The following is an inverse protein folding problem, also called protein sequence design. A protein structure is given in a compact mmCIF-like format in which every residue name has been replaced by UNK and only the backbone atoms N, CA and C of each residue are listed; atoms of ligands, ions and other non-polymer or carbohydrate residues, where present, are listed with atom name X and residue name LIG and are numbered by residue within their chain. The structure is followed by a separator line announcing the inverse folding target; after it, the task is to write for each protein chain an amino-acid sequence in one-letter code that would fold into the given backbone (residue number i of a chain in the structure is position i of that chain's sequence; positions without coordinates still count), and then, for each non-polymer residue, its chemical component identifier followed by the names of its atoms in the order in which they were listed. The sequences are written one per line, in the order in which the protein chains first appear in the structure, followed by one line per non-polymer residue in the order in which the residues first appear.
data_IF_965715104305
#
_entry.id   IF_965715104305
#
_cell.length_a   1.000
_cell.length_b   1.000
_cell.length_c   1.000
_cell.angle_alpha   90.00
_cell.angle_beta   90.00
_cell.angle_gamma   90.00
#
_symmetry.space_group_name_H-M   'P 1'
#
loop_
_entity.id
_entity.type
_entity.pdbx_description
1 polymer ?
#
# COMPACT_ATOMS: atom_id res chain seq x y z
N UNK A 1 5.59 -13.75 -69.21
CA UNK A 1 6.23 -13.38 -68.39
C UNK A 1 5.74 -11.87 -67.54
N UNK A 2 5.72 -11.92 -66.31
CA UNK A 2 5.56 -10.87 -65.39
C UNK A 2 5.72 -11.69 -63.92
N UNK A 3 6.08 -11.73 -63.21
CA UNK A 3 6.21 -12.14 -61.66
C UNK A 3 5.82 -10.72 -60.76
N UNK A 4 4.75 -10.58 -60.40
CA UNK A 4 4.35 -9.95 -58.98
C UNK A 4 4.75 -10.28 -58.04
N UNK A 5 6.24 -10.08 -57.26
CA UNK A 5 6.66 -9.98 -55.90
C UNK A 5 6.27 -9.61 -54.95
N UNK A 6 5.71 -10.43 -53.86
CA UNK A 6 5.04 -9.67 -52.32
C UNK A 6 5.73 -9.32 -51.89
N UNK A 7 5.77 -8.21 -51.63
CA UNK A 7 7.57 -8.26 -50.23
C UNK A 7 6.38 -7.66 -48.70
N UNK A 8 6.55 -8.82 -47.95
CA UNK A 8 6.23 -8.52 -46.43
C UNK A 8 6.93 -7.99 -46.17
N UNK A 9 6.28 -7.10 -45.48
CA UNK A 9 6.85 -6.20 -44.50
C UNK A 9 6.49 -6.28 -42.86
N UNK A 10 7.13 -7.02 -42.46
CA UNK A 10 6.93 -7.59 -40.70
C UNK A 10 7.59 -6.45 -40.30
N UNK A 11 5.94 -5.75 -39.94
CA UNK A 11 6.73 -4.49 -38.66
C UNK A 11 6.69 -5.52 -37.28
N UNK A 12 7.99 -4.83 -37.38
CA UNK A 12 8.50 -4.89 -36.19
C UNK A 12 7.81 -4.15 -34.75
N UNK A 13 6.68 -4.06 -34.15
CA UNK A 13 6.46 -3.79 -32.98
C UNK A 13 7.50 -3.71 -32.15
N UNK A 14 7.99 -2.20 -31.92
CA UNK A 14 9.15 -2.24 -30.76
C UNK A 14 8.31 -2.54 -29.65
N UNK A 15 8.00 -3.44 -29.08
CA UNK A 15 7.53 -3.89 -27.59
C UNK A 15 8.81 -3.12 -26.56
N UNK A 16 8.50 -2.01 -26.19
CA UNK A 16 9.11 -1.32 -25.66
C UNK A 16 9.52 -1.82 -24.28
N UNK A 17 9.84 -2.55 -23.26
CA UNK A 17 9.96 -3.26 -22.31
C UNK A 17 8.63 -2.34 -21.24
N UNK A 18 7.51 -2.91 -21.18
CA UNK A 18 6.61 -2.09 -20.18
C UNK A 18 7.53 -2.36 -18.87
N UNK A 19 8.05 -1.02 -18.29
CA UNK A 19 8.84 -0.85 -17.71
C UNK A 19 7.96 -1.44 -16.14
N UNK A 20 8.80 -2.02 -15.29
CA UNK A 20 8.47 -3.00 -13.80
C UNK A 20 7.91 -1.91 -13.11
N UNK A 21 7.99 -0.57 -13.14
CA UNK A 21 7.67 0.47 -12.51
C UNK A 21 7.47 1.69 -13.50
N UNK A 22 5.84 2.65 -13.05
CA UNK A 22 6.06 3.61 -13.66
C UNK A 22 7.31 4.35 -13.03
N UNK A 23 7.35 5.59 -14.46
CA UNK A 23 9.05 6.23 -14.41
C UNK A 23 9.32 7.42 -13.45
N UNK A 24 7.94 7.66 -12.22
CA UNK A 24 8.69 8.26 -11.07
C UNK A 24 8.82 7.30 -9.76
N UNK A 25 8.57 6.23 -9.74
CA UNK A 25 8.91 4.79 -9.23
C UNK A 25 9.86 4.60 -9.71
N UNK A 26 10.39 4.37 -11.09
CA UNK A 26 11.90 3.96 -11.09
C UNK A 26 12.85 5.23 -11.03
N UNK A 27 12.52 6.32 -10.88
CA UNK A 27 13.94 7.55 -11.14
C UNK A 27 13.66 7.23 -9.16
N UNK A 28 12.88 6.75 -8.55
CA UNK A 28 13.42 6.71 -7.22
C UNK A 28 14.29 5.45 -6.63
N UNK A 29 13.85 4.17 -7.65
CA UNK A 29 14.21 2.84 -7.17
C UNK A 29 15.96 3.27 -7.77
N UNK A 30 16.34 3.98 -8.58
CA UNK A 30 17.44 3.76 -9.62
C UNK A 30 18.95 4.53 -8.49
N UNK A 31 18.15 5.63 -7.59
CA UNK A 31 18.89 6.26 -6.83
C UNK A 31 19.18 5.81 -5.20
N UNK A 32 18.65 5.12 -4.48
CA UNK A 32 18.41 5.07 -3.24
C UNK A 32 19.57 3.69 -2.64
N UNK A 33 20.16 3.79 -1.95
CA UNK A 33 21.02 2.99 -1.23
C UNK A 33 20.14 2.02 0.05
N UNK A 34 20.16 0.74 0.41
CA UNK A 34 19.46 0.37 1.75
C UNK A 34 19.80 0.89 3.00
N UNK A 35 19.06 0.39 3.71
CA UNK A 35 19.24 1.63 5.00
C UNK A 35 18.87 3.10 4.99
N UNK A 36 19.02 3.50 3.93
CA UNK A 36 18.72 5.20 3.57
C UNK A 36 17.28 5.58 3.66
N UNK A 37 17.23 6.89 4.54
CA UNK A 37 16.14 7.29 5.01
C UNK A 37 15.27 7.53 3.56
N UNK A 38 14.07 7.71 3.21
CA UNK A 38 13.16 8.23 2.09
C UNK A 38 12.57 9.51 2.41
N UNK A 39 13.05 10.27 1.80
CA UNK A 39 12.22 11.65 1.60
C UNK A 39 10.72 11.08 1.64
N UNK A 40 9.86 11.85 2.51
CA UNK A 40 8.31 11.58 2.59
C UNK A 40 7.97 12.07 1.02
N UNK A 41 7.83 12.47 0.09
CA UNK A 41 7.71 12.86 -0.90
C UNK A 41 7.67 11.83 -1.95
N UNK A 42 8.96 11.09 -1.50
CA UNK A 42 9.66 9.99 -2.49
C UNK A 42 8.63 8.63 -2.36
N UNK A 43 8.20 8.42 -0.73
CA UNK A 43 7.59 7.99 -0.19
C UNK A 43 5.91 7.74 -0.97
N UNK A 44 5.74 9.20 -0.80
CA UNK A 44 4.31 9.77 -1.51
C UNK A 44 4.14 8.98 -2.70
N UNK A 45 5.05 9.36 -3.85
CA UNK A 45 5.02 8.79 -4.90
C UNK A 45 5.24 7.13 -5.27
N UNK A 46 6.07 6.49 -4.32
CA UNK A 46 5.81 5.21 -4.41
C UNK A 46 4.36 4.69 -3.58
N UNK A 47 3.80 5.07 -2.88
CA UNK A 47 2.53 5.11 -2.29
C UNK A 47 1.53 5.18 -3.40
N UNK A 48 1.57 6.37 -4.35
CA UNK A 48 0.20 6.53 -5.20
C UNK A 48 0.62 5.60 -6.47
N UNK A 49 1.83 4.86 -6.34
CA UNK A 49 2.50 4.17 -7.72
C UNK A 49 2.45 2.51 -7.13
N UNK A 50 1.97 1.96 -6.31
CA UNK A 50 1.99 0.94 -5.90
C UNK A 50 0.64 0.00 -5.88
N UNK A 51 0.21 -0.84 -6.34
CA UNK A 51 -1.19 -1.61 -6.30
C UNK A 51 -1.63 -1.55 -4.83
N UNK A 52 -0.86 -2.32 -4.11
CA UNK A 52 -0.26 -2.55 -3.18
C UNK A 52 0.55 -2.27 -1.94
N UNK A 53 0.43 -2.28 -0.65
CA UNK A 53 1.69 -2.39 0.45
C UNK A 53 1.22 -3.66 1.37
N UNK A 54 2.32 -4.35 1.23
CA UNK A 54 2.04 -5.74 2.18
C UNK A 54 2.81 -5.39 3.53
N UNK A 55 2.44 -5.41 4.74
CA UNK A 55 3.03 -5.38 5.86
C UNK A 55 3.43 -6.51 6.62
N UNK A 56 4.65 -6.98 7.12
CA UNK A 56 5.11 -8.32 7.82
C UNK A 56 4.54 -9.39 6.95
N UNK A 57 4.67 -9.87 5.47
CA UNK A 57 4.27 -10.46 4.94
C UNK A 57 4.37 -12.20 5.14
N UNK A 58 3.72 -13.20 5.45
CA UNK A 58 4.21 -14.42 5.50
C UNK A 58 3.39 -15.25 4.48
N UNK A 59 3.72 -15.67 3.73
CA UNK A 59 3.75 -17.22 2.97
C UNK A 59 2.13 -16.40 1.71
N UNK A 60 2.47 -15.16 1.49
CA UNK A 60 1.73 -14.40 0.27
C UNK A 60 0.44 -13.82 0.92
N UNK A 61 0.46 -13.52 2.40
CA UNK A 61 -0.85 -13.08 3.38
C UNK A 61 0.17 -11.89 3.67
N UNK A 62 -0.25 -11.05 3.92
CA UNK A 62 -0.03 -9.80 5.04
C UNK A 62 -0.47 -9.40 5.77
N UNK A 63 0.14 -9.03 7.28
CA UNK A 63 -0.91 -8.57 8.63
C UNK A 63 -1.45 -7.87 8.57
N UNK A 64 -1.38 -6.54 8.06
CA UNK A 64 -2.38 -6.28 6.97
C UNK A 64 -1.74 -5.18 6.12
N UNK A 65 -2.64 -4.84 5.17
CA UNK A 65 -2.46 -3.82 3.61
C UNK A 65 -3.21 -2.52 3.52
N UNK A 66 -2.24 -1.76 3.08
CA UNK A 66 -2.78 -0.56 2.53
C UNK A 66 -2.73 -0.33 1.13
N UNK A 67 -3.98 0.69 0.17
CA UNK A 67 -3.68 1.18 -0.76
C UNK A 67 -3.97 2.66 -0.58
N UNK A 68 -3.09 3.70 -1.13
CA UNK A 68 -3.09 4.95 -0.93
C UNK A 68 -3.88 5.15 -2.37
N UNK A 69 -5.05 6.52 -1.60
CA UNK A 69 -6.22 6.78 -2.73
C UNK A 69 -5.69 8.10 -3.36
N UNK A 70 -5.06 9.03 -2.74
CA UNK A 70 -4.64 10.96 -2.67
C UNK A 70 -3.73 11.32 -1.29
N UNK A 71 -3.19 12.10 -2.22
CA UNK A 71 -2.32 13.23 -1.82
C UNK A 71 -2.66 14.26 -2.09
N UNK A 72 -3.29 15.31 -1.38
CA UNK A 72 -3.66 16.52 -1.50
C UNK A 72 -3.30 17.88 -0.79
N UNK A 73 -2.22 18.39 -1.24
CA UNK A 73 -0.85 18.92 -0.11
C UNK A 73 -0.30 18.09 0.48
N UNK A 74 -0.15 18.32 2.07
CA UNK A 74 0.27 17.55 2.95
C UNK A 74 -0.71 16.43 3.66
N UNK A 75 -1.91 16.64 3.21
CA UNK A 75 -3.14 15.65 3.33
C UNK A 75 -2.96 14.47 2.71
N UNK A 76 -3.33 12.98 3.56
CA UNK A 76 -3.37 11.53 2.92
C UNK A 76 -4.55 11.67 3.19
N UNK A 77 -4.83 10.52 2.49
CA UNK A 77 -5.93 9.44 2.26
C UNK A 77 -5.64 8.13 1.80
N UNK A 78 -5.97 7.30 2.70
CA UNK A 78 -5.32 5.69 2.17
C UNK A 78 -6.67 4.57 2.78
N UNK A 79 -6.70 3.84 1.72
CA UNK A 79 -7.51 2.11 2.43
C UNK A 79 -6.52 1.58 3.04
N UNK A 80 -7.28 1.46 4.67
CA UNK A 80 -6.18 0.34 5.02
C UNK A 80 -6.97 -1.20 5.10
N UNK A 81 -6.19 -2.59 4.96
CA UNK A 81 -7.49 -3.65 5.42
C UNK A 81 -6.84 -4.60 6.22
N UNK A 82 -7.20 -5.59 6.90
CA UNK A 82 -6.73 -6.17 7.83
C UNK A 82 -7.89 -7.49 8.47
N UNK A 83 -7.76 -8.08 8.72
CA UNK A 83 -8.67 -9.17 9.69
C UNK A 83 -8.80 -8.82 10.81
N UNK A 84 -10.17 -8.69 11.04
CA UNK A 84 -11.25 -7.81 12.19
C UNK A 84 -10.75 -9.50 13.27
N UNK A 85 -11.06 -10.41 12.82
CA UNK A 85 -10.90 -12.01 13.43
C UNK A 85 -11.08 -13.05 12.17
N UNK A 86 -11.03 -14.15 12.83
CA UNK A 86 -10.66 -15.05 12.00
C UNK A 86 -11.70 -15.54 10.91
N UNK A 87 -13.07 -15.03 10.89
CA UNK A 87 -14.09 -14.61 9.96
C UNK A 87 -14.47 -13.85 8.95
N UNK A 88 -14.01 -12.52 9.77
CA UNK A 88 -13.91 -11.15 8.92
C UNK A 88 -12.82 -10.63 8.75
N UNK A 89 -12.58 -9.75 7.40
CA UNK A 89 -11.88 -9.05 7.11
C UNK A 89 -12.61 -7.78 6.78
N UNK A 90 -11.76 -6.70 7.59
CA UNK A 90 -12.61 -5.22 7.40
C UNK A 90 -11.37 -4.67 6.74
N UNK A 91 -11.94 -3.21 5.74
CA UNK A 91 -11.09 -2.40 4.80
C UNK A 91 -11.84 -0.85 5.75
N UNK A 92 -11.05 -0.15 5.37
CA UNK A 92 -11.55 1.27 5.75
C UNK A 92 -10.37 2.39 5.64
N UNK A 93 -11.26 3.83 5.27
CA UNK A 93 -10.43 4.80 5.01
C UNK A 93 -9.21 5.55 6.02
N UNK A 94 -8.46 5.27 6.39
CA UNK A 94 -7.14 5.90 6.98
C UNK A 94 -7.09 7.88 6.60
N UNK A 95 -6.61 8.49 7.15
CA UNK A 95 -5.94 9.66 7.26
C UNK A 95 -5.22 10.41 7.99
N UNK A 96 -3.89 10.54 7.10
CA UNK A 96 -2.75 11.51 7.79
C UNK A 96 -2.32 12.45 6.93
N UNK A 97 -1.54 13.01 8.19
CA UNK A 97 -0.71 14.12 6.78
C UNK A 97 0.72 13.70 6.72
N UNK A 98 1.28 14.09 5.62
CA UNK A 98 2.91 14.81 5.55
C UNK A 98 3.33 15.61 5.94
N UNK A 99 4.65 15.27 6.66
CA UNK A 99 5.00 16.54 7.89
C UNK A 99 6.79 16.27 7.86
N UNK A 100 6.74 17.55 7.96
CA UNK A 100 9.14 17.73 8.44
C UNK A 100 9.63 17.44 7.15
N UNK A 101 8.72 17.09 5.83
CA UNK A 101 9.36 16.76 4.65
C UNK A 101 10.02 14.98 4.85
N UNK A 102 9.73 14.31 5.82
CA UNK A 102 10.28 13.09 6.20
C UNK A 102 8.70 12.07 6.93
N UNK A 103 7.90 12.67 7.37
CA UNK A 103 6.84 11.87 8.06
C UNK A 103 5.51 11.89 7.35
N UNK A 104 4.58 10.47 7.58
CA UNK A 104 3.35 10.15 7.27
C UNK A 104 3.01 10.27 9.00
N UNK A 105 1.70 11.22 9.18
CA UNK A 105 1.47 11.28 10.78
C UNK A 105 0.02 11.15 10.53
N UNK A 106 -0.61 9.77 11.55
CA UNK A 106 -2.21 10.19 11.82
C UNK A 106 -2.74 11.22 12.01
N UNK A 107 -3.86 11.38 11.84
CA UNK A 107 -4.72 12.45 11.94
C UNK A 107 -5.97 12.37 13.21
N UNK A 108 -5.85 11.25 13.78
CA UNK A 108 -7.15 10.64 14.83
C UNK A 108 -8.56 10.98 13.88
N UNK A 109 -8.59 10.64 12.46
CA UNK A 109 -10.09 9.90 12.19
C UNK A 109 -10.76 9.27 12.89
N UNK A 110 -12.53 9.25 12.77
CA UNK A 110 -13.12 8.50 12.91
C UNK A 110 -13.36 7.76 11.35
N UNK A 111 -12.83 6.61 11.14
CA UNK A 111 -12.97 5.53 10.25
C UNK A 111 -13.93 4.58 10.34
N UNK A 112 -14.74 4.57 11.89
CA UNK A 112 -15.56 3.14 11.90
C UNK A 112 -16.76 3.35 10.40
N UNK A 113 -17.09 4.84 10.23
CA UNK A 113 -18.29 4.91 9.36
C UNK A 113 -17.82 4.60 7.98
N UNK A 114 -16.65 4.60 7.65
CA UNK A 114 -16.23 3.94 6.38
C UNK A 114 -16.06 2.24 6.14
N UNK A 115 -15.95 1.59 7.36
CA UNK A 115 -15.59 0.41 7.48
C UNK A 115 -16.27 -0.58 6.00
N UNK A 116 -16.05 -1.31 5.25
CA UNK A 116 -16.61 -2.61 4.50
C UNK A 116 -15.85 -3.65 5.17
N UNK A 117 -16.29 -4.84 4.84
CA UNK A 117 -16.55 -6.01 5.45
C UNK A 117 -16.46 -7.03 4.50
N UNK A 118 -15.98 -8.35 4.69
CA UNK A 118 -15.77 -9.30 3.63
C UNK A 118 -15.54 -10.51 4.35
N UNK A 119 -16.51 -11.72 4.01
CA UNK A 119 -16.30 -12.96 4.83
C UNK A 119 -15.12 -13.55 4.54
N UNK A 120 -14.10 -14.15 4.88
CA UNK A 120 -12.86 -14.75 4.86
C UNK A 120 -12.98 -16.07 4.04
N UNK A 121 -13.99 -16.94 4.71
CA UNK A 121 -14.02 -17.99 4.03
C UNK A 121 -14.67 -18.18 2.28
N UNK A 122 -15.34 -17.43 2.43
CA UNK A 122 -16.20 -17.36 1.08
C UNK A 122 -15.90 -16.00 -0.28
N UNK A 123 -14.94 -14.72 1.03
CA UNK A 123 -15.22 -13.65 -0.23
C UNK A 123 -16.23 -12.82 -0.42
N UNK A 124 -17.05 -13.01 0.19
CA UNK A 124 -18.26 -12.52 -0.29
C UNK A 124 -18.61 -11.47 0.83
N UNK A 125 -19.39 -9.97 0.25
CA UNK A 125 -19.11 -8.45 1.23
C UNK A 125 -20.33 -8.93 1.89
N UNK A 126 -20.02 -8.89 3.00
CA UNK A 126 -21.07 -8.35 4.43
C UNK A 126 -21.45 -6.66 4.26
N UNK A 127 -22.86 -6.59 4.40
CA UNK A 127 -23.40 -5.41 4.34
C UNK A 127 -25.12 -5.36 4.93
N UNK A 128 -25.66 -4.44 4.76
CA UNK A 128 -26.78 -4.36 5.15
C UNK A 128 -26.76 -4.09 7.16
N UNK A 129 -27.46 -4.81 7.66
CA UNK A 129 -28.03 -5.04 8.50
C UNK A 129 -26.65 -5.59 9.61
N UNK A 130 -25.84 -6.32 8.80
CA UNK A 130 -24.85 -7.31 9.36
C UNK A 130 -23.69 -6.46 9.39
N UNK A 131 -23.17 -5.65 8.50
CA UNK A 131 -22.52 -4.43 8.57
C UNK A 131 -22.42 -3.12 9.61
N UNK A 132 -23.92 -2.95 9.71
CA UNK A 132 -24.35 -2.03 10.35
C UNK A 132 -23.91 -2.92 12.22
N UNK A 133 -24.53 -3.58 12.51
CA UNK A 133 -23.74 -4.45 13.36
C UNK A 133 -22.52 -4.38 13.72
N UNK A 134 -21.54 -5.02 12.84
CA UNK A 134 -20.06 -5.05 12.96
C UNK A 134 -19.88 -3.68 13.47
N UNK A 135 -20.46 -2.42 12.48
CA UNK A 135 -19.77 -0.95 12.90
C UNK A 135 -19.97 -0.49 14.32
N UNK A 136 -21.07 -1.21 14.77
CA UNK A 136 -20.71 -0.84 16.12
C UNK A 136 -20.19 -1.47 17.33
N UNK A 137 -20.07 -2.57 16.83
CA UNK A 137 -19.34 -3.54 17.68
C UNK A 137 -17.51 -2.92 17.88
N UNK A 138 -16.85 -2.86 16.34
CA UNK A 138 -16.17 -1.59 16.38
C UNK A 138 -15.73 -0.94 17.05
N UNK A 139 -16.73 0.30 16.85
CA UNK A 139 -17.09 1.49 18.04
C UNK A 139 -17.21 1.64 19.45
N UNK A 140 -17.01 0.36 19.68
CA UNK A 140 -17.91 -0.43 21.34
C UNK A 140 -16.09 -0.51 21.68
N UNK A 141 -14.75 -0.75 21.09
CA UNK A 141 -13.84 -1.69 21.51
C UNK A 141 -12.45 -0.78 21.10
N UNK A 142 -12.61 0.33 19.69
CA UNK A 142 -11.87 1.13 19.62
C UNK A 142 -11.52 2.26 19.86
N UNK A 143 -10.71 2.84 19.97
CA UNK A 143 -10.86 4.40 20.48
C UNK A 143 -10.07 5.03 19.02
N UNK A 144 -10.88 5.60 18.74
CA UNK A 144 -10.31 6.80 17.22
C UNK A 144 -9.60 8.37 18.03
N UNK A 145 -9.68 8.18 18.96
CA UNK A 145 -9.23 9.34 19.77
C UNK A 145 -7.75 9.49 20.08
N UNK A 146 -6.88 8.37 19.70
CA UNK A 146 -5.63 7.88 20.00
C UNK A 146 -4.81 8.55 19.17
N UNK A 147 -3.50 9.17 19.40
CA UNK A 147 -2.06 9.88 19.08
C UNK A 147 -2.02 9.46 17.81
N UNK A 148 -1.35 11.31 17.32
CA UNK A 148 -0.77 10.82 15.98
C UNK A 148 0.51 10.48 15.95
N UNK A 149 0.63 9.04 15.70
CA UNK A 149 1.38 7.80 15.17
C UNK A 149 2.18 8.57 14.10
N UNK A 150 3.14 8.81 13.73
CA UNK A 150 3.93 9.12 12.65
C UNK A 150 4.66 7.95 12.37
N UNK A 151 5.23 7.91 11.57
CA UNK A 151 5.80 7.08 10.32
C UNK A 151 7.24 7.50 8.98
N UNK A 152 8.25 6.95 9.41
CA UNK A 152 9.04 7.26 8.01
C UNK A 152 9.39 5.87 7.79
N UNK A 153 10.10 6.15 6.59
CA UNK A 153 10.72 4.43 5.76
C UNK A 153 11.82 4.49 5.27
N UNK A 154 12.46 3.59 5.93
CA UNK A 154 13.66 3.14 5.07
C UNK A 154 14.04 2.22 4.20
N UNK A 155 14.73 2.65 3.15
CA UNK A 155 14.72 1.60 1.90
C UNK A 155 15.70 0.75 1.96
N UNK A 156 15.14 -0.59 1.79
CA UNK A 156 15.43 -2.03 1.98
C UNK A 156 16.30 -2.46 0.65
N UNK A 157 15.36 -2.36 -0.64
CA UNK A 157 15.92 -2.72 -1.90
C UNK A 157 14.34 -2.89 -2.88
N UNK A 158 14.73 -3.70 -3.79
CA UNK A 158 13.67 -4.05 -4.68
C UNK A 158 14.44 -4.95 -5.25
N UNK A 159 13.23 -5.74 -6.52
CA UNK A 159 13.14 -6.73 -6.87
C UNK A 159 12.57 -5.71 -8.46
N UNK A 160 13.29 -6.03 -9.85
CA UNK A 160 12.67 -5.87 -10.81
C UNK A 160 11.61 -6.46 -11.50
N UNK A 161 12.06 -7.95 -11.58
CA UNK A 161 11.42 -8.88 -11.89
C UNK A 161 10.04 -8.96 -10.90
N UNK A 162 10.16 -9.06 -10.48
CA UNK A 162 8.58 -9.40 -8.92
C UNK A 162 8.00 -7.98 -8.80
N UNK A 163 8.68 -6.94 -9.40
CA UNK A 163 8.18 -4.87 -9.47
C UNK A 163 7.66 -5.20 -7.83
N UNK A 164 8.61 -5.36 -7.03
CA UNK A 164 8.41 -4.79 -5.86
C UNK A 164 9.44 -4.26 -5.17
N UNK A 165 9.09 -3.39 -4.04
CA UNK A 165 10.09 -2.51 -3.36
C UNK A 165 9.84 -2.82 -1.91
N UNK A 166 10.96 -3.24 -1.11
CA UNK A 166 11.20 -3.19 0.55
C UNK A 166 11.31 -2.25 1.17
N UNK A 167 10.71 -1.89 2.11
CA UNK A 167 11.11 -0.88 2.99
C UNK A 167 10.69 -1.31 4.36
N UNK A 168 11.49 -0.82 5.40
CA UNK A 168 11.21 -0.66 6.89
C UNK A 168 10.36 0.64 6.85
N UNK A 169 9.15 0.38 7.45
CA UNK A 169 8.15 1.05 8.18
C UNK A 169 8.47 1.72 10.08
N UNK A 170 8.80 2.66 10.25
CA UNK A 170 9.45 3.13 11.54
C UNK A 170 8.55 3.72 12.29
N UNK A 171 8.24 3.51 13.74
CA UNK A 171 6.88 3.97 13.98
C UNK A 171 7.67 4.53 14.99
N UNK A 172 7.08 6.45 15.38
CA UNK A 172 7.31 7.23 16.30
C UNK A 172 6.05 7.76 16.87
N UNK A 173 5.95 7.60 18.27
CA UNK A 173 4.60 8.30 18.95
C UNK A 173 4.52 9.54 19.05
N UNK A 174 3.63 10.06 18.87
CA UNK A 174 3.73 11.97 19.00
C UNK A 174 4.60 12.49 18.45
N UNK A 175 5.18 11.72 16.86
CA UNK A 175 6.00 12.50 15.78
C UNK A 175 8.06 12.55 16.53
N UNK A 176 8.19 12.41 17.97
CA UNK A 176 9.58 12.32 18.32
C UNK A 176 9.80 11.31 18.89
N UNK A 177 8.77 10.21 19.67
CA UNK A 177 9.65 9.22 20.27
C UNK A 177 9.42 7.90 19.34
N UNK A 178 11.00 6.97 19.00
CA UNK A 178 10.70 6.13 18.24
C UNK A 178 10.67 4.53 18.80
N UNK A 179 9.89 4.00 18.37
CA UNK A 179 9.06 2.69 18.86
C UNK A 179 9.58 1.47 18.18
N UNK A 180 10.76 0.90 18.34
CA UNK A 180 11.64 0.08 17.09
C UNK A 180 10.64 -1.39 17.40
N UNK A 181 9.79 -1.79 18.22
CA UNK A 181 9.12 -2.40 18.66
C UNK A 181 7.50 -2.61 17.77
N UNK A 182 7.29 -1.76 16.86
CA UNK A 182 6.23 -1.66 16.18
C UNK A 182 6.99 -1.29 15.01
N UNK A 183 8.00 -1.22 14.58
CA UNK A 183 8.48 -1.74 13.10
C UNK A 183 8.26 -2.76 12.29
N UNK A 184 7.85 -2.31 10.87
CA UNK A 184 7.08 -3.46 10.11
C UNK A 184 8.09 -3.57 8.79
N UNK A 185 8.10 -4.68 8.23
CA UNK A 185 8.82 -4.54 6.93
C UNK A 185 7.28 -4.76 6.10
N UNK A 186 7.63 -3.36 4.68
CA UNK A 186 6.51 -3.48 4.21
C UNK A 186 6.83 -4.08 2.52
N UNK A 187 6.67 -4.59 1.76
CA UNK A 187 6.78 -5.01 0.56
C UNK A 187 5.33 -4.37 -0.63
N UNK A 188 6.29 -3.14 -1.18
CA UNK A 188 5.28 -2.49 -2.36
C UNK A 188 5.16 -3.01 -3.64
N UNK A 189 4.03 -3.75 -4.06
CA UNK A 189 3.77 -4.44 -5.28
C UNK A 189 3.22 -3.02 -5.94
N UNK A 190 3.78 -3.65 -7.11
CA UNK A 190 3.59 -2.61 -8.16
C UNK A 190 2.79 -3.59 -9.99
N UNK A 191 2.80 -4.57 -9.80
CA UNK A 191 2.18 -5.54 -10.75
C UNK A 191 0.98 -5.84 -9.86
N UNK A 192 -0.44 -5.41 -10.33
CA UNK A 192 -1.66 -5.54 -10.30
C UNK A 192 -1.87 -7.33 -9.95
N UNK A 193 -1.32 -8.01 -10.74
CA UNK A 193 -1.97 -9.45 -10.48
C UNK A 193 -1.34 -10.29 -9.64
N UNK A 194 0.20 -9.97 -9.10
CA UNK A 194 0.94 -10.59 -8.13
C UNK A 194 -0.19 -9.56 -6.57
N UNK A 195 -0.26 -7.95 -6.93
CA UNK A 195 -1.06 -7.44 -5.65
C UNK A 195 -2.18 -8.28 -5.56
N UNK A 196 -3.39 -8.67 -6.19
CA UNK A 196 -4.74 -9.22 -6.48
C UNK A 196 -4.20 -10.56 -5.45
N UNK A 197 -3.47 -11.24 -5.37
CA UNK A 197 -3.55 -12.52 -4.88
C UNK A 197 -2.92 -12.55 -3.17
N UNK A 198 -2.78 -11.46 -3.25
CA UNK A 198 -2.12 -11.46 -1.50
C UNK A 198 -3.26 -11.29 -0.98
N UNK A 199 -3.23 -12.35 0.30
CA UNK A 199 -4.50 -12.87 0.98
C UNK A 199 -4.25 -11.58 2.63
N UNK A 200 -4.62 -11.65 3.53
CA UNK A 200 -4.52 -11.39 5.12
C UNK A 200 -4.55 -12.79 6.14
N UNK A 201 -3.69 -12.51 6.90
CA UNK A 201 -3.71 -13.40 7.91
C UNK A 201 -3.98 -12.89 9.66
#
# INVERSE_FOLDING_TARGET
MRRAGIAFAVLFAASLPAGAFDAQSRAIVGHFKPGKLLPIADVATLMLGAERWCYNQREGNCAWSDIYLAIDGDAVSYELSNAWDDAVTISFIGKGNLRDGRYICDIGHDWVPSVRAEDRATGAAITGRALAALKVEIAGVIDTSGSAECFDYLYRGHDEAAETITLTQRQYANGTEYRPEFDAEVTLYFDGEAAGRLGLY
#
